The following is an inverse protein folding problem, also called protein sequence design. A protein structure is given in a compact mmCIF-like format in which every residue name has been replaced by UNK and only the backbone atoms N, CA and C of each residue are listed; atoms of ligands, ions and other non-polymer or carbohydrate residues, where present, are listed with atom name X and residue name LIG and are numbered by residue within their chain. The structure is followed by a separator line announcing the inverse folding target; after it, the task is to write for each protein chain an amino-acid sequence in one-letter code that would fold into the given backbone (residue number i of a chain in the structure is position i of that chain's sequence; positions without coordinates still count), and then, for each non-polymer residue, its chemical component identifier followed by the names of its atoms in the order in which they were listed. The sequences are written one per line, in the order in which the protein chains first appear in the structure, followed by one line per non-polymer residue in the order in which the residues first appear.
data_IF_001886430301
#
_entry.id   IF_001886430301
#
_cell.length_a   1.000
_cell.length_b   1.000
_cell.length_c   1.000
_cell.angle_alpha   90.00
_cell.angle_beta   90.00
_cell.angle_gamma   90.00
#
_symmetry.space_group_name_H-M   'P 1'
#
loop_
_entity.id
_entity.type
_entity.pdbx_description
1 polymer ?
#
# COMPACT_ATOMS: atom_id res chain seq x y z
N UNK A 1 -2.27 -79.27 -12.12
CA UNK A 1 -3.14 -78.36 -11.14
C UNK A 1 -2.40 -76.96 -10.41
N UNK A 2 -2.70 -76.36 -10.42
CA UNK A 2 -3.58 -74.97 -9.94
C UNK A 2 -2.19 -74.11 -10.37
N UNK A 3 -1.74 -73.11 -10.78
CA UNK A 3 -2.41 -71.90 -10.31
C UNK A 3 -2.47 -70.51 -11.36
N UNK A 4 -3.89 -69.94 -11.98
CA UNK A 4 -4.25 -68.45 -12.56
C UNK A 4 -3.70 -67.82 -11.27
N UNK A 5 -2.87 -66.42 -12.08
CA UNK A 5 -2.24 -65.76 -11.44
C UNK A 5 -3.11 -64.66 -12.39
N UNK A 6 -4.47 -63.82 -12.06
CA UNK A 6 -4.84 -62.95 -12.96
C UNK A 6 -4.57 -61.58 -12.19
N UNK A 7 -3.40 -60.95 -12.81
CA UNK A 7 -3.03 -60.07 -12.56
C UNK A 7 -4.28 -58.56 -12.98
N UNK A 8 -5.33 -58.25 -12.26
CA UNK A 8 -6.04 -57.30 -12.13
C UNK A 8 -5.34 -55.78 -12.01
N UNK A 9 -4.67 -54.88 -13.34
CA UNK A 9 -4.48 -53.65 -13.72
C UNK A 9 -5.63 -52.69 -12.89
N UNK A 10 -5.70 -52.77 -11.35
CA UNK A 10 -6.11 -51.44 -11.05
C UNK A 10 -6.23 -50.02 -11.65
N UNK A 11 -6.33 -49.50 -12.66
CA UNK A 11 -6.00 -48.21 -12.93
C UNK A 11 -6.39 -47.02 -12.40
N UNK A 12 -5.90 -46.74 -11.67
CA UNK A 12 -5.64 -45.51 -10.47
C UNK A 12 -5.36 -44.57 -11.74
N UNK A 13 -6.94 -43.77 -12.37
CA UNK A 13 -6.09 -42.47 -12.89
C UNK A 13 -6.01 -41.21 -11.36
N UNK A 14 -4.79 -41.50 -11.40
CA UNK A 14 -4.53 -40.26 -10.06
C UNK A 14 -4.76 -38.93 -11.53
N UNK A 15 -5.56 -38.10 -11.80
CA UNK A 15 -5.46 -36.65 -12.39
C UNK A 15 -3.86 -35.83 -12.67
N UNK A 16 -3.18 -36.16 -12.67
CA UNK A 16 -1.89 -35.47 -12.85
C UNK A 16 -2.32 -34.20 -13.62
N UNK A 17 -2.49 -33.33 -13.30
CA UNK A 17 -2.57 -32.19 -13.75
C UNK A 17 -0.99 -32.00 -14.88
N UNK A 18 -1.75 -31.54 -16.02
CA UNK A 18 -0.29 -31.39 -17.08
C UNK A 18 0.10 -30.80 -16.51
N UNK A 19 1.70 -30.70 -16.28
CA UNK A 19 2.91 -30.20 -15.70
C UNK A 19 3.23 -28.87 -16.56
N UNK A 20 2.76 -28.59 -17.66
CA UNK A 20 2.49 -27.49 -18.83
C UNK A 20 2.16 -26.14 -18.48
N UNK A 21 0.91 -26.10 -17.90
CA UNK A 21 -0.33 -25.10 -17.44
C UNK A 21 0.89 -24.34 -15.94
N UNK A 22 1.59 -24.85 -15.19
CA UNK A 22 2.10 -23.82 -13.89
C UNK A 22 3.46 -23.60 -15.06
N UNK A 23 3.91 -24.19 -15.49
CA UNK A 23 5.11 -23.68 -15.90
C UNK A 23 4.63 -22.08 -17.21
N UNK A 24 3.77 -22.24 -17.92
CA UNK A 24 3.44 -21.03 -18.59
C UNK A 24 2.51 -20.01 -18.03
N UNK A 25 2.18 -20.04 -16.17
CA UNK A 25 1.51 -18.53 -15.96
C UNK A 25 3.17 -18.60 -14.88
N UNK A 26 3.97 -19.44 -14.40
CA UNK A 26 4.95 -18.70 -13.91
C UNK A 26 5.82 -18.07 -15.04
N UNK A 27 6.19 -18.15 -15.98
CA UNK A 27 7.00 -17.49 -17.17
C UNK A 27 5.90 -16.02 -17.38
N UNK A 28 4.72 -16.01 -17.42
CA UNK A 28 3.77 -14.76 -17.05
C UNK A 28 4.13 -14.03 -16.13
N UNK A 29 3.76 -14.34 -15.10
CA UNK A 29 4.38 -13.69 -13.64
C UNK A 29 5.63 -13.29 -13.73
N UNK A 30 6.41 -13.96 -14.02
CA UNK A 30 7.57 -13.17 -13.93
C UNK A 30 8.06 -12.21 -15.39
N UNK A 31 7.53 -12.44 -16.48
CA UNK A 31 7.55 -11.10 -17.48
C UNK A 31 7.04 -9.75 -16.94
N UNK A 32 5.67 -10.09 -15.98
CA UNK A 32 4.76 -9.00 -15.56
C UNK A 32 5.74 -8.44 -14.63
N UNK A 33 6.29 -9.32 -13.56
CA UNK A 33 7.48 -8.65 -12.67
C UNK A 33 8.45 -7.93 -12.93
N UNK A 34 9.23 -8.63 -14.14
CA UNK A 34 10.40 -7.43 -14.83
C UNK A 34 9.91 -6.82 -15.57
N UNK A 35 8.90 -6.63 -16.25
CA UNK A 35 8.40 -5.04 -16.92
C UNK A 35 8.19 -4.33 -16.14
N UNK A 36 7.37 -4.32 -15.63
CA UNK A 36 7.18 -3.51 -14.00
C UNK A 36 8.45 -2.82 -13.60
N UNK A 37 9.42 -3.71 -12.99
CA UNK A 37 11.17 -3.46 -12.41
C UNK A 37 11.70 -2.74 -13.57
N UNK A 38 11.10 -2.83 -14.84
CA UNK A 38 12.50 -2.30 -15.86
C UNK A 38 11.65 -0.78 -16.25
N UNK A 39 10.16 -0.89 -16.35
CA UNK A 39 9.49 0.62 -16.21
C UNK A 39 9.93 1.53 -15.19
N UNK A 40 9.69 0.88 -13.99
CA UNK A 40 10.26 1.19 -13.00
C UNK A 40 11.75 2.25 -12.95
N UNK A 41 12.51 1.56 -13.47
CA UNK A 41 14.31 2.00 -13.38
C UNK A 41 14.54 2.60 -14.82
N UNK A 42 13.55 2.96 -15.73
CA UNK A 42 13.76 4.08 -16.84
C UNK A 42 13.06 5.10 -15.89
N UNK A 43 11.99 5.39 -15.73
CA UNK A 43 11.33 6.36 -14.99
C UNK A 43 12.08 6.94 -13.69
N UNK A 44 12.46 5.86 -12.81
CA UNK A 44 13.55 6.41 -11.87
C UNK A 44 15.26 7.07 -12.11
N UNK A 45 15.33 6.56 -13.77
CA UNK A 45 16.58 7.56 -14.40
C UNK A 45 16.08 7.98 -15.14
N UNK A 46 15.10 8.97 -15.62
CA UNK A 46 14.73 9.89 -16.23
C UNK A 46 14.87 9.48 -17.68
N UNK A 47 15.08 8.33 -18.01
CA UNK A 47 15.20 7.53 -19.54
C UNK A 47 14.18 8.32 -20.51
N UNK A 48 14.58 8.34 -21.20
CA UNK A 48 13.01 8.47 -22.58
C UNK A 48 12.69 6.90 -22.85
N UNK A 49 11.53 6.87 -23.50
CA UNK A 49 10.82 5.25 -23.40
C UNK A 49 10.64 4.15 -22.39
N UNK A 50 9.99 4.39 -21.48
CA UNK A 50 9.63 3.85 -20.61
C UNK A 50 8.86 3.26 -20.69
N UNK A 51 7.53 3.64 -21.83
CA UNK A 51 6.63 3.53 -22.32
C UNK A 51 6.41 1.80 -23.46
N UNK A 52 8.29 1.65 -23.65
CA UNK A 52 8.13 0.61 -24.92
C UNK A 52 8.18 -0.95 -23.78
N UNK A 53 7.89 -1.29 -22.89
CA UNK A 53 8.02 -2.35 -22.09
C UNK A 53 6.53 -2.67 -22.13
N UNK A 54 5.32 -1.98 -22.35
CA UNK A 54 3.99 -2.53 -22.23
C UNK A 54 3.49 -3.09 -23.75
N UNK A 55 4.06 -3.36 -24.91
CA UNK A 55 3.73 -4.05 -25.82
C UNK A 55 4.97 -5.44 -25.98
N UNK A 56 5.63 -5.62 -24.87
CA UNK A 56 6.27 -7.22 -24.48
C UNK A 56 5.21 -8.57 -24.45
N UNK A 57 5.29 -9.32 -25.24
CA UNK A 57 4.20 -10.22 -24.92
C UNK A 57 4.78 -11.40 -24.06
N UNK A 58 6.75 -11.65 -24.66
CA UNK A 58 7.11 -12.45 -24.00
C UNK A 58 8.55 -12.76 -23.62
N UNK A 59 9.01 -13.41 -22.64
CA UNK A 59 10.33 -13.36 -22.11
C UNK A 59 11.89 -13.29 -22.75
N UNK A 60 11.45 -13.92 -24.11
CA UNK A 60 12.58 -13.68 -25.18
C UNK A 60 13.01 -11.65 -25.61
N UNK A 61 11.48 -11.43 -26.52
CA UNK A 61 11.06 -10.21 -26.65
C UNK A 61 12.08 -9.43 -25.49
N UNK A 62 11.30 -9.84 -23.95
CA UNK A 62 11.93 -8.70 -23.25
C UNK A 62 13.11 -8.46 -22.80
N UNK A 63 14.15 -9.41 -23.21
CA UNK A 63 15.40 -9.71 -22.67
C UNK A 63 16.07 -9.28 -24.39
N UNK A 64 16.10 -9.42 -25.54
CA UNK A 64 16.19 -8.19 -26.74
C UNK A 64 16.24 -7.16 -26.34
N UNK A 65 15.14 -6.95 -26.15
CA UNK A 65 15.26 -5.32 -25.75
C UNK A 65 15.75 -4.68 -24.18
N UNK A 66 15.72 -5.20 -23.52
CA UNK A 66 17.15 -4.91 -22.45
C UNK A 66 18.01 -4.68 -22.40
N UNK A 67 18.48 -5.48 -23.61
CA UNK A 67 19.94 -5.88 -23.87
C UNK A 67 20.41 -5.22 -25.35
N UNK A 68 19.69 -4.33 -25.83
CA UNK A 68 19.93 -3.02 -26.67
C UNK A 68 19.84 -2.29 -26.06
N UNK A 69 19.52 -2.00 -25.17
CA UNK A 69 19.32 -0.35 -23.84
C UNK A 69 20.09 -0.72 -23.30
N UNK A 70 20.94 -1.77 -22.85
CA UNK A 70 21.76 -1.87 -22.05
C UNK A 70 22.76 -0.92 -21.49
N UNK A 71 23.61 -0.03 -22.67
CA UNK A 71 24.58 0.65 -22.53
C UNK A 71 24.10 1.98 -21.95
N UNK A 72 22.21 2.33 -21.80
CA UNK A 72 21.97 3.43 -21.36
C UNK A 72 21.38 3.18 -19.85
N UNK A 73 20.59 2.22 -19.92
CA UNK A 73 20.20 1.74 -18.56
C UNK A 73 21.03 1.03 -17.72
N UNK A 74 21.85 0.13 -17.81
CA UNK A 74 22.37 -0.92 -17.05
C UNK A 74 21.10 -1.76 -16.83
N UNK A 75 20.10 -1.81 -17.04
CA UNK A 75 19.60 -3.04 -16.41
C UNK A 75 19.68 -4.54 -16.83
N UNK A 76 19.83 -4.67 -17.90
CA UNK A 76 20.63 -6.05 -18.05
C UNK A 76 21.64 -6.62 -17.39
N UNK A 77 22.93 -5.45 -17.75
CA UNK A 77 24.56 -6.14 -17.09
C UNK A 77 23.73 -6.13 -15.43
N UNK A 78 23.21 -5.36 -15.20
CA UNK A 78 23.31 -4.76 -13.32
C UNK A 78 22.59 -5.51 -12.67
N UNK A 79 21.27 -5.81 -13.13
CA UNK A 79 20.08 -6.09 -12.81
C UNK A 79 19.51 -7.83 -12.97
N UNK A 80 19.59 -7.58 -14.15
CA UNK A 80 18.63 -8.94 -14.95
C UNK A 80 19.75 -10.33 -15.07
N UNK A 81 20.81 -10.35 -15.17
CA UNK A 81 22.00 -10.93 -15.88
C UNK A 81 21.97 -11.56 -14.61
N UNK A 82 22.77 -10.73 -13.61
CA UNK A 82 22.87 -11.23 -12.14
C UNK A 82 22.12 -12.07 -11.23
N UNK A 83 20.63 -11.83 -11.30
CA UNK A 83 19.88 -12.56 -10.56
C UNK A 83 19.07 -13.49 -11.68
N UNK A 84 19.33 -13.79 -12.73
CA UNK A 84 19.19 -14.83 -13.62
C UNK A 84 19.50 -16.07 -13.81
N UNK A 85 21.17 -15.46 -13.24
CA UNK A 85 22.32 -16.37 -13.95
C UNK A 85 22.64 -17.11 -12.44
N UNK A 86 22.21 -16.41 -11.44
CA UNK A 86 22.85 -16.70 -10.35
C UNK A 86 21.71 -17.57 -9.62
N UNK A 87 20.84 -17.98 -10.42
CA UNK A 87 20.09 -18.94 -10.04
C UNK A 87 18.93 -19.33 -8.75
N UNK A 88 19.70 -18.28 -7.53
CA UNK A 88 19.05 -18.70 -6.41
C UNK A 88 17.59 -18.73 -6.16
N UNK A 89 16.59 -17.53 -7.00
CA UNK A 89 14.90 -18.13 -7.36
C UNK A 89 14.69 -19.36 -7.71
N UNK A 90 15.31 -20.16 -8.44
CA UNK A 90 15.45 -21.22 -9.18
C UNK A 90 15.47 -22.67 -8.27
N UNK A 91 16.41 -22.39 -6.97
CA UNK A 91 16.03 -23.45 -6.17
C UNK A 91 14.73 -23.46 -5.01
N UNK A 92 13.59 -23.18 -4.89
CA UNK A 92 12.21 -23.87 -4.16
C UNK A 92 11.37 -24.30 -5.65
N UNK A 93 10.99 -25.86 -4.87
CA UNK A 93 10.37 -26.40 -5.37
C UNK A 93 8.82 -25.83 -6.11
N UNK A 94 8.07 -24.70 -5.20
CA UNK A 94 6.93 -24.36 -5.68
C UNK A 94 7.10 -22.72 -6.15
N UNK A 95 6.55 -22.68 -7.28
CA UNK A 95 6.34 -21.62 -8.04
C UNK A 95 5.77 -20.46 -7.48
N UNK A 96 5.28 -20.53 -6.75
CA UNK A 96 4.94 -19.11 -5.80
C UNK A 96 6.02 -18.77 -4.57
N UNK A 97 7.07 -19.60 -4.23
CA UNK A 97 8.75 -19.30 -3.23
C UNK A 97 9.46 -18.66 -4.43
N UNK A 98 9.70 -19.64 -5.82
CA UNK A 98 10.39 -18.74 -6.54
C UNK A 98 10.00 -17.36 -7.11
N UNK A 99 8.61 -17.43 -7.44
CA UNK A 99 8.57 -15.84 -7.47
C UNK A 99 8.71 -15.16 -6.59
N UNK A 100 8.29 -15.36 -4.94
CA UNK A 100 8.25 -14.45 -3.89
C UNK A 100 10.05 -14.08 -3.88
N UNK A 101 10.79 -14.98 -4.20
CA UNK A 101 12.37 -14.94 -4.45
C UNK A 101 12.58 -14.21 -5.28
N UNK A 102 12.19 -14.35 -5.99
CA UNK A 102 12.71 -12.90 -7.21
C UNK A 102 12.06 -12.05 -6.83
N UNK A 103 11.06 -11.51 -6.57
CA UNK A 103 10.79 -10.14 -5.83
C UNK A 103 11.99 -9.90 -5.18
N UNK A 104 12.34 -10.90 -4.12
CA UNK A 104 13.10 -10.49 -2.99
C UNK A 104 14.64 -9.91 -3.32
N UNK A 105 14.66 -10.41 -4.46
CA UNK A 105 16.54 -10.39 -5.37
C UNK A 105 16.31 -9.25 -6.24
N UNK A 106 15.39 -8.97 -6.75
CA UNK A 106 15.03 -7.61 -7.53
C UNK A 106 15.50 -6.45 -6.58
N UNK A 107 14.24 -6.24 -4.98
CA UNK A 107 14.07 -5.24 -4.24
C UNK A 107 15.76 -5.16 -3.55
N UNK A 108 16.58 -6.22 -3.49
CA UNK A 108 17.99 -6.28 -3.18
C UNK A 108 19.00 -5.44 -4.16
N UNK A 109 18.36 -6.10 -4.86
CA UNK A 109 19.74 -5.34 -5.98
C UNK A 109 19.35 -4.07 -6.44
N UNK A 110 18.06 -3.35 -6.61
CA UNK A 110 17.54 -2.29 -6.61
C UNK A 110 17.96 -1.82 -5.47
N UNK A 111 17.94 -1.51 -4.11
CA UNK A 111 19.02 -0.92 -3.17
C UNK A 111 20.29 -1.03 -3.07
N UNK A 112 20.75 -1.21 -3.90
CA UNK A 112 22.82 -1.46 -3.78
C UNK A 112 22.86 -0.40 -4.47
N UNK A 113 21.98 0.74 -5.02
CA UNK A 113 22.14 1.89 -5.98
C UNK A 113 22.17 3.16 -4.70
N UNK A 114 22.89 3.81 -4.18
CA UNK A 114 22.95 4.66 -3.21
C UNK A 114 22.12 5.80 -3.80
N UNK A 115 21.93 6.13 -4.88
CA UNK A 115 21.78 7.79 -5.68
C UNK A 115 20.10 7.33 -4.91
N UNK A 116 19.34 5.67 -5.06
CA UNK A 116 17.82 5.85 -4.89
C UNK A 116 17.74 5.67 -3.34
N UNK A 117 19.42 5.50 -2.61
CA UNK A 117 19.04 4.84 -1.28
C UNK A 117 19.05 6.55 -0.57
N UNK A 118 19.68 7.58 -1.00
CA UNK A 118 20.09 9.14 -0.32
C UNK A 118 18.38 9.61 -0.35
N UNK A 119 17.74 9.80 -1.96
CA UNK A 119 16.77 10.24 -1.87
C UNK A 119 15.50 9.82 -1.03
N UNK A 120 14.55 10.23 0.12
CA UNK A 120 13.63 9.69 0.66
C UNK A 120 12.52 9.66 -0.88
N UNK A 121 12.29 9.83 -1.24
CA UNK A 121 10.73 9.68 -2.42
C UNK A 121 11.59 8.89 -2.95
N UNK A 122 12.90 8.55 -3.45
CA UNK A 122 12.81 7.56 -4.63
C UNK A 122 13.01 5.83 -3.65
N UNK A 123 13.15 6.32 -2.32
CA UNK A 123 13.01 5.35 -1.34
C UNK A 123 11.47 4.65 -1.81
N UNK A 124 11.12 5.59 -0.95
CA UNK A 124 9.34 5.39 -1.15
C UNK A 124 8.79 4.62 -2.03
N UNK A 125 9.00 5.60 -3.16
CA UNK A 125 8.92 4.52 -4.98
C UNK A 125 9.35 3.05 -4.96
N UNK A 126 10.62 3.11 -4.62
CA UNK A 126 10.96 1.72 -4.54
C UNK A 126 10.53 0.64 -3.63
N UNK A 127 9.51 1.19 -2.29
CA UNK A 127 8.78 0.36 -1.51
C UNK A 127 7.58 0.01 -2.01
N UNK A 128 7.04 1.17 -2.62
CA UNK A 128 5.23 0.80 -3.36
C UNK A 128 5.76 -0.02 -4.41
N UNK A 129 6.76 -0.08 -4.95
CA UNK A 129 7.48 -1.08 -6.32
C UNK A 129 7.13 -2.55 -5.62
N UNK A 130 7.97 -2.49 -4.52
CA UNK A 130 8.14 -3.80 -3.55
C UNK A 130 6.91 -4.38 -3.60
N UNK A 131 6.11 -3.45 -2.92
CA UNK A 131 4.50 -3.78 -2.37
C UNK A 131 3.89 -4.53 -4.04
N UNK A 132 3.74 -3.70 -4.96
CA UNK A 132 3.31 -4.10 -6.53
C UNK A 132 3.91 -5.24 -6.81
N UNK A 133 5.34 -5.49 -6.59
CA UNK A 133 5.58 -7.11 -7.27
C UNK A 133 5.25 -8.03 -6.22
N UNK A 134 5.10 -7.83 -5.04
CA UNK A 134 4.64 -8.69 -3.70
C UNK A 134 3.06 -9.34 -4.18
N UNK A 135 2.41 -8.51 -5.16
CA UNK A 135 0.83 -8.04 -5.24
C UNK A 135 0.73 -9.21 -6.47
N UNK A 136 1.45 -8.59 -7.59
CA UNK A 136 1.52 -9.60 -8.94
C UNK A 136 2.10 -11.14 -8.73
N UNK A 137 3.23 -11.42 -7.60
CA UNK A 137 3.83 -12.92 -7.45
C UNK A 137 2.62 -13.49 -6.41
N UNK A 138 1.45 -12.89 -5.75
CA UNK A 138 0.34 -13.61 -5.00
C UNK A 138 -0.22 -13.71 -5.32
N UNK A 139 -0.89 -13.18 -6.60
CA UNK A 139 -1.98 -13.16 -7.47
C UNK A 139 -2.01 -14.51 -8.82
N UNK A 140 -0.72 -14.76 -9.07
CA UNK A 140 -0.45 -15.57 -9.91
C UNK A 140 -0.43 -16.70 -8.94
N UNK A 141 -1.23 -18.40 -9.05
CA UNK A 141 -0.61 -19.61 -8.20
C UNK A 141 -2.30 -19.88 -7.27
N UNK A 142 -3.25 -19.03 -7.92
CA UNK A 142 -4.57 -19.12 -7.17
C UNK A 142 -5.01 -19.45 -8.38
N UNK A 143 -5.06 -21.55 -7.95
CA UNK A 143 -5.92 -22.22 -9.35
C UNK A 143 -7.02 -21.51 -9.71
N UNK A 144 -7.56 -20.75 -10.99
CA UNK A 144 -8.27 -20.47 -11.21
C UNK A 144 -9.64 -21.14 -10.64
N UNK A 145 -10.34 -21.24 -9.66
CA UNK A 145 -11.81 -21.74 -9.15
C UNK A 145 -12.40 -21.58 -10.49
N UNK A 146 -12.67 -22.43 -11.49
CA UNK A 146 -13.56 -22.39 -12.81
C UNK A 146 -13.64 -21.24 -13.57
N UNK A 147 -12.76 -21.04 -14.43
CA UNK A 147 -13.45 -20.78 -15.76
C UNK A 147 -14.09 -19.06 -15.73
N UNK A 148 -13.39 -18.23 -15.61
CA UNK A 148 -13.87 -16.67 -16.46
C UNK A 148 -12.58 -16.09 -17.26
N UNK A 149 -12.41 -16.19 -18.58
CA UNK A 149 -10.75 -15.91 -18.78
C UNK A 149 -10.72 -14.25 -18.42
N UNK A 150 -8.99 -14.08 -17.73
CA UNK A 150 -9.12 -12.43 -17.66
C UNK A 150 -9.07 -12.21 -19.46
N UNK A 151 -9.98 -11.14 -19.62
CA UNK A 151 -10.07 -10.30 -20.82
C UNK A 151 -9.32 -8.95 -20.12
N UNK A 152 -7.80 -8.73 -20.39
CA UNK A 152 -7.06 -7.98 -20.48
C UNK A 152 -7.79 -6.24 -20.90
N UNK A 153 -8.34 -5.64 -20.85
CA UNK A 153 -9.14 -4.21 -20.91
C UNK A 153 -8.45 -3.80 -21.77
N UNK A 154 -8.20 -3.78 -23.33
CA UNK A 154 -7.39 -2.91 -24.37
C UNK A 154 -7.92 -1.94 -24.17
N UNK A 155 -7.50 -0.84 -23.95
CA UNK A 155 -8.32 0.80 -23.64
C UNK A 155 -7.70 1.13 -25.67
N UNK A 156 -8.97 1.46 -26.82
CA UNK A 156 -8.51 1.49 -27.45
C UNK A 156 -9.08 2.97 -27.23
N UNK A 157 -7.83 4.21 -27.77
CA UNK A 157 -7.63 5.70 -27.85
C UNK A 157 -7.85 5.51 -29.91
N UNK A 158 -9.33 6.04 -30.18
CA UNK A 158 -9.45 6.52 -30.92
C UNK A 158 -9.85 8.18 -30.85
N UNK A 159 -9.90 8.86 -31.40
CA UNK A 159 -10.04 10.31 -31.64
C UNK A 159 -11.12 10.88 -32.56
N UNK A 160 -11.86 11.73 -32.38
CA UNK A 160 -12.30 12.57 -33.48
C UNK A 160 -13.85 12.10 -34.06
N UNK A 161 -14.50 13.86 -34.19
CA UNK A 161 -15.30 14.49 -35.13
C UNK A 161 -17.09 13.57 -34.97
N UNK A 162 -18.00 14.55 -34.30
CA UNK A 162 -18.77 15.44 -34.70
C UNK A 162 -20.14 15.03 -35.29
N UNK A 163 -21.11 15.57 -34.59
CA UNK A 163 -22.71 16.07 -35.81
C UNK A 163 -23.95 15.10 -36.25
N UNK A 164 -25.05 15.09 -35.11
CA UNK A 164 -26.07 15.26 -35.74
C UNK A 164 -26.96 14.49 -36.58
N UNK A 165 -27.82 14.05 -36.08
CA UNK A 165 -29.31 14.23 -36.43
C UNK A 165 -30.26 12.92 -35.02
N UNK A 166 -31.68 13.74 -34.83
CA UNK A 166 -32.39 12.74 -33.76
C UNK A 166 -33.42 13.24 -34.80
N UNK A 167 -34.31 12.20 -35.22
CA UNK A 167 -35.70 12.01 -35.72
C UNK A 167 -36.20 11.07 -34.98
N UNK A 168 -37.08 11.04 -34.43
CA UNK A 168 -38.18 10.07 -33.61
C UNK A 168 -39.64 10.43 -33.97
N UNK A 169 -39.72 9.51 -34.40
CA UNK A 169 -41.34 9.15 -34.41
C UNK A 169 -41.63 7.65 -34.13
N UNK A 170 -42.55 7.36 -33.40
CA UNK A 170 -43.04 6.44 -32.61
C UNK A 170 -44.05 6.08 -33.71
N UNK A 171 -44.54 4.56 -34.44
CA UNK A 171 -45.98 4.06 -33.73
C UNK A 171 -45.80 3.15 -32.85
N UNK A 172 -46.58 3.08 -31.98
CA UNK A 172 -48.32 2.29 -31.78
C UNK A 172 -48.04 1.31 -32.12
N UNK A 173 -48.22 -0.32 -31.41
CA UNK A 173 -48.81 -1.58 -32.26
C UNK A 173 -48.83 -2.67 -30.88
N UNK A 174 -50.20 -2.92 -29.74
CA UNK A 174 -50.98 -3.68 -29.45
C UNK A 174 -50.52 -4.71 -29.16
N UNK A 175 -50.57 -5.07 -27.93
CA UNK A 175 -51.34 -6.54 -28.11
C UNK A 175 -50.72 -8.19 -28.11
N UNK A 176 -50.41 -8.65 -26.80
CA UNK A 176 -50.86 -10.42 -26.45
C UNK A 176 -50.23 -10.76 -25.12
N UNK A 177 -50.88 -10.77 -24.43
CA UNK A 177 -51.70 -12.02 -23.68
C UNK A 177 -50.54 -13.05 -23.01
N UNK A 178 -51.19 -13.24 -21.70
CA UNK A 178 -51.37 -14.63 -21.15
C UNK A 178 -50.23 -14.33 -19.67
N UNK A 179 -50.53 -14.24 -18.59
CA UNK A 179 -50.31 -15.53 -17.11
C UNK A 179 -49.15 -15.99 -17.01
N UNK A 180 -48.44 -15.89 -15.78
CA UNK A 180 -47.58 -17.02 -14.95
C UNK A 180 -47.04 -16.54 -13.38
N UNK A 181 -47.51 -16.08 -12.78
CA UNK A 181 -46.80 -15.30 -11.44
C UNK A 181 -47.32 -16.47 -10.72
N UNK A 182 -46.96 -17.79 -10.97
CA UNK A 182 -47.18 -18.87 -10.12
C UNK A 182 -45.96 -20.12 -9.93
N UNK A 183 -44.93 -20.02 -10.53
CA UNK A 183 -43.87 -20.66 -10.44
C UNK A 183 -42.27 -20.47 -9.88
N UNK A 184 -42.41 -19.74 -8.44
CA UNK A 184 -41.41 -19.99 -7.94
C UNK A 184 -40.77 -20.53 -6.29
N UNK A 185 -42.21 -21.14 -5.93
CA UNK A 185 -42.06 -21.50 -4.12
C UNK A 185 -42.22 -22.61 -4.01
N UNK A 186 -41.68 -23.76 -5.07
CA UNK A 186 -41.33 -25.19 -4.90
C UNK A 186 -39.89 -25.69 -5.42
N UNK A 187 -39.02 -25.47 -5.04
CA UNK A 187 -37.74 -27.12 -4.98
C UNK A 187 -37.09 -27.27 -3.86
N UNK A 188 -37.43 -27.71 -3.04
CA UNK A 188 -36.69 -28.63 -2.18
C UNK A 188 -35.35 -27.67 -1.48
N UNK A 189 -35.41 -28.03 -0.09
CA UNK A 189 -35.67 -29.11 0.20
C UNK A 189 -34.40 -30.24 0.30
N UNK A 190 -33.53 -29.88 0.79
CA UNK A 190 -32.71 -31.24 1.13
C UNK A 190 -32.43 -32.11 2.09
N UNK A 191 -32.69 -33.26 2.41
CA UNK A 191 -32.45 -33.72 3.38
C UNK A 191 -31.62 -33.73 4.29
N UNK A 192 -31.17 -33.85 5.49
CA UNK A 192 -30.08 -34.46 6.33
C UNK A 192 -30.54 -35.72 6.58
N UNK A 193 -29.56 -36.72 5.65
CA UNK A 193 -29.38 -38.09 6.31
C UNK A 193 -28.09 -39.19 5.35
N UNK A 194 -27.14 -38.54 5.69
CA UNK A 194 -26.27 -39.85 5.66
C UNK A 194 -24.91 -39.80 7.10
N UNK A 195 -25.51 -40.55 7.69
CA UNK A 195 -24.88 -41.58 8.88
C UNK A 195 -24.32 -43.02 7.94
N UNK A 196 -23.02 -42.55 6.74
CA UNK A 196 -21.65 -43.53 6.53
C UNK A 196 -20.97 -44.11 7.34
N UNK A 197 -21.19 -45.06 8.15
CA UNK A 197 -19.89 -45.91 8.86
C UNK A 197 -19.27 -46.42 7.95
N UNK A 198 -18.46 -45.94 7.41
CA UNK A 198 -17.26 -46.84 5.69
C UNK A 198 -16.10 -45.47 5.77
N UNK A 199 -15.41 -45.69 6.39
CA UNK A 199 -13.73 -45.57 5.87
C UNK A 199 -12.94 -44.62 6.67
N UNK A 200 -12.93 -45.08 7.71
CA UNK A 200 -11.53 -44.07 9.14
C UNK A 200 -10.59 -43.34 8.81
N UNK A 201 -10.09 -43.77 6.99
CA UNK A 201 -8.97 -43.31 6.64
C UNK A 201 -8.80 -41.45 6.35
N UNK A 202 -10.63 -41.20 6.03
CA UNK A 202 -10.41 -39.26 5.72
C UNK A 202 -10.26 -38.90 7.03
N UNK A 203 -10.55 -39.42 8.20
CA UNK A 203 -10.38 -39.27 9.35
C UNK A 203 -9.13 -39.15 9.99
N UNK A 204 -8.20 -40.05 9.79
CA UNK A 204 -7.37 -40.34 10.34
C UNK A 204 -6.23 -38.92 9.01
N UNK A 205 -6.59 -38.56 7.88
CA UNK A 205 -6.31 -38.05 7.11
C UNK A 205 -6.29 -36.22 8.08
N UNK A 206 -7.71 -36.07 8.49
CA UNK A 206 -8.05 -34.70 8.82
C UNK A 206 -7.17 -34.80 10.20
N UNK A 207 -7.18 -35.31 11.37
CA UNK A 207 -6.37 -35.55 12.72
C UNK A 207 -4.61 -35.35 11.79
N UNK A 208 -4.31 -35.84 10.84
CA UNK A 208 -2.66 -35.46 10.43
C UNK A 208 -2.60 -34.50 10.24
N UNK A 209 -3.50 -33.56 9.09
CA UNK A 209 -3.65 -32.21 8.85
C UNK A 209 -3.14 -31.45 10.11
N UNK A 210 -4.29 -31.78 10.96
CA UNK A 210 -4.60 -30.97 12.53
C UNK A 210 -3.55 -31.05 12.83
N UNK A 211 -2.56 -31.47 13.40
CA UNK A 211 -1.70 -31.93 13.88
C UNK A 211 -0.35 -31.10 13.29
N UNK A 212 0.09 -31.41 11.95
CA UNK A 212 0.88 -30.71 11.26
C UNK A 212 0.46 -29.22 11.14
N UNK A 213 -0.55 -28.15 11.12
CA UNK A 213 -0.41 -26.87 11.58
C UNK A 213 -0.41 -26.88 12.82
N UNK A 214 -1.04 -27.48 14.00
CA UNK A 214 -0.27 -26.93 15.26
C UNK A 214 0.94 -27.10 15.34
N UNK A 215 1.96 -27.79 14.49
CA UNK A 215 3.40 -28.33 14.73
C UNK A 215 3.65 -26.46 14.12
N UNK A 216 3.09 -26.16 12.75
CA UNK A 216 3.29 -24.92 12.29
C UNK A 216 3.26 -23.70 12.99
N UNK A 217 1.89 -23.57 13.67
CA UNK A 217 1.77 -22.34 14.72
C UNK A 217 3.13 -22.52 15.61
N UNK A 218 3.17 -23.49 16.68
CA UNK A 218 3.89 -24.11 17.43
C UNK A 218 5.62 -23.50 17.06
N UNK A 219 6.27 -23.53 15.76
CA UNK A 219 7.24 -23.17 15.35
C UNK A 219 7.25 -21.45 14.58
N UNK A 220 6.52 -20.89 14.78
CA UNK A 220 5.60 -19.63 14.24
C UNK A 220 5.85 -18.61 15.63
N UNK A 221 5.16 -19.17 16.60
CA UNK A 221 5.49 -18.67 17.72
C UNK A 221 6.70 -18.72 18.36
N UNK A 222 7.39 -19.83 18.41
CA UNK A 222 8.87 -20.12 18.71
C UNK A 222 9.19 -18.69 18.16
N UNK A 223 9.69 -18.27 16.86
CA UNK A 223 10.22 -17.51 16.43
C UNK A 223 9.56 -16.20 16.68
N UNK A 224 8.49 -15.73 16.44
CA UNK A 224 7.99 -14.24 16.91
C UNK A 224 8.86 -14.02 18.22
N UNK A 225 8.74 -15.25 19.34
CA UNK A 225 9.69 -15.09 20.97
C UNK A 225 10.70 -15.02 20.73
N UNK A 226 11.30 -15.04 19.79
CA UNK A 226 12.80 -14.93 19.64
C UNK A 226 13.15 -13.72 18.73
N UNK A 227 12.32 -12.94 18.04
CA UNK A 227 12.36 -11.78 17.84
C UNK A 227 11.66 -10.61 18.39
N UNK A 228 10.85 -10.86 19.51
CA UNK A 228 10.55 -10.15 20.51
C UNK A 228 11.57 -9.94 21.48
N UNK A 229 12.59 -11.23 21.45
CA UNK A 229 13.52 -10.82 22.62
C UNK A 229 14.77 -9.31 22.02
N UNK A 230 14.72 -9.66 20.66
CA UNK A 230 15.53 -8.68 20.22
C UNK A 230 15.29 -7.35 19.89
N UNK A 231 13.47 -6.90 20.14
CA UNK A 231 12.80 -5.91 20.25
C UNK A 231 13.06 -5.85 21.55
N UNK A 232 12.87 -5.90 22.87
CA UNK A 232 12.88 -5.63 24.01
C UNK A 232 14.41 -5.41 24.39
N UNK A 233 15.36 -6.27 23.62
CA UNK A 233 16.69 -6.19 24.40
C UNK A 233 17.04 -4.15 23.33
N UNK A 234 16.76 -3.77 22.29
CA UNK A 234 16.78 -2.80 21.64
C UNK A 234 16.14 -1.22 22.61
N UNK A 235 14.47 -1.79 23.23
CA UNK A 235 14.13 -1.18 23.78
C UNK A 235 14.73 -0.79 25.17
N UNK A 236 15.40 -1.68 25.78
CA UNK A 236 16.11 -1.68 27.02
C UNK A 236 17.50 -0.64 26.65
N UNK A 237 17.87 -0.98 25.78
CA UNK A 237 19.31 -0.07 25.07
C UNK A 237 19.16 1.49 24.48
N UNK A 238 17.88 1.53 24.39
CA UNK A 238 17.13 3.14 24.01
C UNK A 238 16.91 3.46 25.17
N UNK A 239 16.28 2.86 26.21
CA UNK A 239 15.98 3.69 27.89
C UNK A 239 17.49 3.88 28.74
N UNK A 240 18.35 3.06 28.25
CA UNK A 240 19.63 2.74 28.84
C UNK A 240 20.53 4.33 28.51
N UNK A 241 20.35 4.30 26.93
CA UNK A 241 21.33 5.72 25.88
C UNK A 241 20.16 7.19 26.86
N UNK A 242 18.94 6.88 26.64
CA UNK A 242 17.66 8.16 27.32
C UNK A 242 18.30 8.73 28.70
N UNK A 243 18.65 7.66 29.57
CA UNK A 243 19.14 8.13 30.79
C UNK A 243 20.66 8.61 30.97
N UNK A 244 21.67 8.16 29.87
CA UNK A 244 22.77 8.69 30.04
C UNK A 244 22.89 9.95 29.37
N UNK A 245 21.42 10.42 28.56
CA UNK A 245 21.39 11.77 27.97
C UNK A 245 20.69 12.56 29.03
N UNK A 246 20.15 11.94 30.18
CA UNK A 246 19.23 12.43 31.08
C UNK A 246 19.90 12.79 32.20
N UNK A 247 21.26 12.28 32.58
CA UNK A 247 21.85 12.49 34.18
C UNK A 247 21.84 14.10 34.54
N UNK A 248 21.32 13.68 35.47
CA UNK A 248 20.65 14.87 36.62
C UNK A 248 21.87 15.50 37.35
N UNK A 249 22.86 16.76 36.57
CA UNK A 249 24.02 17.08 37.06
C UNK A 249 24.52 18.33 36.82
N UNK A 250 23.56 18.65 35.59
CA UNK A 250 24.33 20.07 35.35
C UNK A 250 23.03 21.26 35.05
N UNK A 251 23.22 21.57 36.76
CA UNK A 251 22.10 22.62 36.79
C UNK A 251 23.19 23.90 37.16
N UNK A 252 23.38 24.64 36.00
CA UNK A 252 23.84 26.27 35.97
C UNK A 252 23.17 26.27 34.51
N UNK A 253 22.90 27.89 35.02
CA UNK A 253 21.27 28.39 34.64
C UNK A 253 22.50 29.40 32.85
N UNK A 254 21.31 29.19 31.39
CA UNK A 254 22.35 29.23 30.67
C UNK A 254 21.71 28.86 29.53
N UNK A 255 20.66 28.15 29.62
CA UNK A 255 20.11 27.17 28.23
C UNK A 255 19.62 28.20 26.94
N UNK A 256 19.70 28.87 26.25
CA UNK A 256 20.03 29.58 24.63
C UNK A 256 20.92 29.40 24.05
N UNK A 257 21.58 28.01 24.80
CA UNK A 257 23.38 27.76 24.06
C UNK A 257 23.17 26.98 22.71
N UNK A 258 23.21 27.47 21.97
CA UNK A 258 23.82 26.83 20.26
C UNK A 258 24.26 25.39 20.72
N UNK A 259 24.10 24.41 20.50
CA UNK A 259 25.03 23.26 20.17
C UNK A 259 26.36 23.75 19.62
N UNK A 260 27.67 24.11 20.69
CA UNK A 260 28.36 24.51 20.18
C UNK A 260 29.48 23.68 18.87
N UNK A 261 29.62 23.94 17.92
CA UNK A 261 30.69 22.91 17.03
C UNK A 261 31.35 22.45 17.47
N UNK A 262 31.83 22.52 18.74
CA UNK A 262 32.86 21.83 19.49
C UNK A 262 32.00 20.52 20.43
N UNK A 263 30.91 20.46 20.09
CA UNK A 263 30.30 19.56 21.15
C UNK A 263 29.87 18.52 19.86
N UNK A 264 29.30 19.00 18.72
CA UNK A 264 29.13 17.97 17.59
C UNK A 264 30.62 17.59 17.49
N UNK A 265 31.21 18.05 17.44
CA UNK A 265 32.77 17.42 16.83
C UNK A 265 33.27 16.48 18.04
N UNK A 266 33.41 16.51 19.37
CA UNK A 266 33.33 15.72 20.12
C UNK A 266 32.81 14.64 20.05
N UNK A 267 31.18 14.69 19.88
CA UNK A 267 30.54 13.61 19.55
C UNK A 267 31.07 12.60 18.61
N UNK A 268 31.34 13.46 17.30
CA UNK A 268 32.05 12.55 15.93
C UNK A 268 32.69 12.11 16.06
N UNK A 269 34.19 12.85 16.65
CA UNK A 269 35.41 11.96 17.52
C UNK A 269 35.15 10.93 18.18
N UNK A 270 34.29 10.49 18.95
CA UNK A 270 33.47 9.57 19.99
C UNK A 270 32.99 8.46 19.13
N UNK A 271 32.14 8.81 17.96
CA UNK A 271 31.57 8.11 17.27
C UNK A 271 32.76 7.28 16.35
N UNK A 272 33.54 8.05 16.08
CA UNK A 272 34.57 7.46 15.07
C UNK A 272 35.80 6.51 15.62
N UNK A 273 35.85 6.91 17.00
CA UNK A 273 36.96 6.04 17.56
C UNK A 273 36.16 4.74 18.03
N UNK A 274 34.79 4.43 18.11
CA UNK A 274 34.00 3.39 19.06
C UNK A 274 33.65 2.97 17.25
N UNK A 275 33.44 2.89 16.23
CA UNK A 275 33.47 2.78 14.73
C UNK A 275 35.31 2.06 14.62
N UNK A 276 36.05 2.72 15.02
CA UNK A 276 37.48 2.01 14.68
C UNK A 276 37.80 1.12 15.72
N UNK A 277 37.41 1.12 17.29
CA UNK A 277 37.63 0.30 18.08
C UNK A 277 36.59 -1.66 17.26
N UNK A 278 35.17 -0.98 17.00
CA UNK A 278 34.97 -2.15 16.31
C UNK A 278 35.28 -2.23 15.03
N UNK A 279 36.04 -2.20 14.20
CA UNK A 279 36.73 -2.52 13.25
C UNK A 279 38.50 -3.37 13.31
N UNK A 280 38.74 -2.93 15.11
CA UNK A 280 39.68 -3.75 15.14
C UNK A 280 39.59 -4.79 15.98
N UNK A 281 38.77 -4.73 16.46
CA UNK A 281 37.86 -6.32 16.55
C UNK A 281 37.51 -6.94 15.53
N UNK A 282 36.62 -6.45 14.94
CA UNK A 282 36.99 -7.66 13.16
C UNK A 282 38.08 -7.75 12.54
N UNK A 283 38.85 -7.12 12.61
CA UNK A 283 40.48 -7.21 11.53
C UNK A 283 41.46 -8.37 11.70
N UNK A 284 40.90 -8.68 13.47
CA UNK A 284 42.02 -10.15 13.35
C UNK A 284 41.82 -11.07 13.23
N UNK A 285 41.13 -11.07 11.73
CA UNK A 285 40.69 -12.20 10.32
C UNK A 285 40.96 -11.98 9.53
N UNK A 286 41.84 -11.38 8.94
CA UNK A 286 41.93 -11.88 7.54
C UNK A 286 42.68 -10.95 6.99
N UNK A 287 43.78 -11.68 6.08
CA UNK A 287 44.83 -11.20 5.87
C UNK A 287 44.95 -10.48 4.64
N UNK A 288 45.81 -9.78 4.10
CA UNK A 288 46.59 -9.10 2.99
C UNK A 288 45.82 -8.78 1.57
N UNK A 289 45.95 -8.28 0.93
CA UNK A 289 46.02 -7.64 -0.32
C UNK A 289 45.73 -6.30 -0.93
N UNK A 290 47.22 -5.33 -0.57
CA UNK A 290 47.62 -4.32 -1.63
C UNK A 290 46.72 -3.16 -2.26
N UNK A 291 47.49 -2.36 -1.01
CA UNK A 291 47.15 -0.46 -1.56
C UNK A 291 47.60 0.22 -2.59
N UNK A 292 46.82 0.76 -3.25
CA UNK A 292 47.64 2.15 -4.13
C UNK A 292 46.89 3.68 -3.72
N UNK A 293 47.54 4.38 -3.79
CA UNK A 293 47.16 5.74 -3.25
C UNK A 293 46.70 6.68 -4.37
N UNK A 294 45.92 7.58 -4.29
CA UNK A 294 45.59 8.48 -5.22
C UNK A 294 45.20 9.62 -4.37
N UNK A 295 46.45 10.93 -5.04
CA UNK A 295 46.58 11.70 -4.21
C UNK A 295 45.03 13.13 -4.63
N UNK A 296 45.35 13.93 -3.14
CA UNK A 296 43.71 15.08 -3.12
C UNK A 296 44.48 16.24 -4.63
N UNK A 297 43.02 16.55 -4.74
CA UNK A 297 43.23 18.07 -5.41
C UNK A 297 42.21 18.37 -4.87
N UNK A 298 42.44 19.64 -4.11
CA UNK A 298 41.72 20.89 -3.56
C UNK A 298 41.37 21.87 -5.18
N UNK A 299 40.06 22.07 -4.37
CA UNK A 299 39.04 23.13 -5.13
C UNK A 299 38.14 24.30 -4.62
N UNK A 300 38.73 25.31 -3.80
CA UNK A 300 38.46 26.76 -3.99
C UNK A 300 36.53 27.16 -3.61
N UNK A 301 36.17 27.75 -2.77
CA UNK A 301 34.85 28.25 -2.62
C UNK A 301 35.15 29.67 -2.74
N UNK A 302 33.90 30.40 -3.60
CA UNK A 302 33.84 31.83 -3.18
C UNK A 302 32.45 31.96 -3.06
N UNK A 303 32.39 33.07 -2.62
CA UNK A 303 31.50 33.58 -1.76
C UNK A 303 30.39 34.45 -2.23
N UNK A 304 29.15 33.98 -2.19
CA UNK A 304 27.97 34.99 -2.96
C UNK A 304 27.14 35.79 -1.77
N UNK A 305 27.33 37.49 -2.23
CA UNK A 305 26.70 38.08 -1.18
C UNK A 305 25.04 38.62 -1.34
N UNK A 306 24.19 38.78 -0.41
CA UNK A 306 22.77 39.02 -0.68
C UNK A 306 22.31 40.31 -0.68
N UNK A 307 21.58 40.53 -1.46
CA UNK A 307 20.80 42.22 -1.51
C UNK A 307 19.85 42.22 -0.01
N UNK A 308 19.63 43.93 0.13
CA UNK A 308 18.86 43.76 1.15
C UNK A 308 17.03 44.47 0.83
N UNK A 309 16.48 44.53 2.05
CA UNK A 309 15.13 45.64 1.80
C UNK A 309 13.70 44.91 1.65
N UNK A 310 12.33 46.02 1.96
CA UNK A 310 12.51 45.80 3.33
C UNK A 310 10.65 45.98 4.03
N UNK A 311 10.97 45.93 5.09
CA UNK A 311 9.45 46.73 5.64
C UNK A 311 8.19 46.13 5.58
N UNK A 312 7.45 45.46 6.80
CA UNK A 312 5.97 46.52 7.05
C UNK A 312 6.12 45.55 8.74
N UNK A 313 4.92 46.94 9.32
CA UNK A 313 4.35 46.31 10.78
C UNK A 313 3.24 45.94 10.83
N UNK A 314 3.00 45.29 11.99
CA UNK A 314 1.69 44.69 12.31
C UNK A 314 0.86 45.79 12.83
N UNK A 315 -0.83 45.45 11.95
CA UNK A 315 -2.34 46.65 12.48
C UNK A 315 -2.61 44.93 13.72
N UNK A 316 -3.34 46.05 14.75
CA UNK A 316 -3.93 45.07 15.65
C UNK A 316 -5.47 45.27 15.20
N UNK A 317 -6.05 44.03 15.80
CA UNK A 317 -7.50 44.18 15.55
C UNK A 317 -8.25 43.47 16.99
N UNK A 318 -9.11 44.48 17.45
CA UNK A 318 -9.33 43.94 18.53
C UNK A 318 -10.47 43.19 18.82
N UNK A 319 -10.45 42.23 19.79
CA UNK A 319 -11.43 41.27 20.40
C UNK A 319 -13.12 41.98 20.52
N UNK A 320 -14.16 41.05 20.14
CA UNK A 320 -15.53 41.10 20.86
C UNK A 320 -16.14 40.27 21.23
N UNK A 321 -16.32 39.84 22.58
CA UNK A 321 -17.07 38.94 23.44
C UNK A 321 -18.64 39.31 23.04
N UNK A 322 -19.10 37.65 22.50
CA UNK A 322 -20.54 37.87 22.95
C UNK A 322 -21.10 36.59 23.24
N UNK A 323 -21.13 35.99 24.66
CA UNK A 323 -21.74 35.43 24.79
C UNK A 323 -23.46 35.33 24.68
N UNK A 324 -24.24 34.36 24.79
CA UNK A 324 -26.08 34.43 25.08
C UNK A 324 -25.62 33.21 25.65
N UNK A 325 -26.13 32.86 26.64
CA UNK A 325 -27.01 31.69 27.38
C UNK A 325 -28.43 32.30 26.92
N UNK A 326 -29.29 31.22 26.80
CA UNK A 326 -30.62 31.56 27.47
C UNK A 326 -31.14 29.97 27.85
N UNK A 327 -32.18 30.15 28.82
CA UNK A 327 -32.58 28.82 29.84
C UNK A 327 -33.76 28.69 29.19
N UNK A 328 -33.97 27.17 29.32
CA UNK A 328 -35.47 26.51 29.94
C UNK A 328 -36.55 27.04 29.02
N UNK A 329 -37.68 26.12 28.51
CA UNK A 329 -38.64 24.75 29.23
C UNK A 329 -39.48 24.22 28.48
N UNK A 330 -39.91 23.33 28.97
CA UNK A 330 -41.32 21.84 28.19
C UNK A 330 -42.76 23.06 28.77
N UNK A 331 -44.05 22.54 28.58
CA UNK A 331 -43.94 21.33 27.66
C UNK A 331 -45.46 20.98 26.44
N UNK A 332 -45.80 20.32 25.68
CA UNK A 332 -46.71 19.96 25.42
C UNK A 332 -46.89 18.24 24.62
N UNK A 333 -47.82 17.27 25.05
CA UNK A 333 -48.07 16.41 24.58
C UNK A 333 -49.26 16.37 23.74
N UNK A 334 -49.16 16.53 22.46
CA UNK A 334 -49.74 15.59 21.68
C UNK A 334 -49.40 14.49 20.79
N UNK A 335 -50.13 13.48 20.65
CA UNK A 335 -49.87 12.43 19.94
C UNK A 335 -49.66 12.69 18.38
N UNK A 336 -49.09 12.57 17.79
CA UNK A 336 -48.61 13.15 16.44
C UNK A 336 -49.07 11.90 15.38
N UNK A 337 -49.59 12.36 14.31
CA UNK A 337 -49.95 10.49 13.27
C UNK A 337 -48.50 10.58 12.80
N UNK A 338 -48.06 9.47 12.26
CA UNK A 338 -46.38 9.03 11.63
C UNK A 338 -46.33 9.71 11.01
N UNK A 339 -45.13 11.08 11.00
CA UNK A 339 -44.80 11.71 10.41
C UNK A 339 -44.05 10.78 9.25
N UNK A 340 -44.02 10.72 8.45
CA UNK A 340 -43.52 10.31 7.03
C UNK A 340 -41.75 10.79 7.30
N UNK A 341 -41.15 9.68 7.64
CA UNK A 341 -39.72 9.66 8.54
C UNK A 341 -39.07 10.83 7.28
N UNK A 342 -37.88 11.81 7.27
CA UNK A 342 -37.55 12.21 6.75
C UNK A 342 -36.36 11.05 5.69
N UNK A 343 -36.55 11.01 4.87
CA UNK A 343 -34.94 9.96 4.35
C UNK A 343 -34.01 11.05 4.40
N UNK A 344 -32.99 10.38 5.55
CA UNK A 344 -32.24 10.55 5.65
C UNK A 344 -30.90 11.09 4.26
N UNK A 345 -30.07 11.93 4.45
CA UNK A 345 -28.89 11.09 2.86
C UNK A 345 -27.73 10.21 3.90
N UNK A 346 -27.27 9.29 3.17
CA UNK A 346 -27.09 8.24 3.54
C UNK A 346 -25.33 8.83 3.94
N UNK A 347 -25.24 8.87 4.78
CA UNK A 347 -23.69 9.81 5.43
C UNK A 347 -22.96 8.49 5.83
N UNK A 348 -21.51 8.25 4.97
CA UNK A 348 -20.30 7.21 5.41
C UNK A 348 -19.54 7.79 6.24
N UNK A 349 -18.50 7.20 7.33
CA UNK A 349 -17.55 7.91 7.84
C UNK A 349 -16.20 6.89 7.02
N UNK A 350 -15.21 7.67 6.92
CA UNK A 350 -14.00 7.23 6.53
C UNK A 350 -12.32 8.06 7.34
N UNK A 351 -11.55 7.25 7.90
CA UNK A 351 -10.49 7.19 8.46
C UNK A 351 -9.33 8.45 7.51
N UNK A 352 -8.66 7.00 6.37
CA UNK A 352 -7.35 8.29 5.57
C UNK A 352 -8.03 7.51 3.85
N UNK A 353 -7.40 8.46 3.36
CA UNK A 353 -7.72 8.56 1.70
C UNK A 353 -6.40 7.00 1.17
N UNK A 354 -7.01 6.40 0.84
CA UNK A 354 -5.87 5.57 0.16
C UNK A 354 -5.85 5.55 -1.36
N UNK A 355 -4.57 5.76 -1.92
CA UNK A 355 -4.33 5.94 -2.97
C UNK A 355 -5.34 6.99 -3.84
N UNK A 356 -5.56 8.08 -3.18
CA UNK A 356 -6.57 9.28 -3.79
C UNK A 356 -7.94 9.35 -3.72
N UNK A 357 -8.09 7.85 -2.85
CA UNK A 357 -9.96 8.01 -2.76
C UNK A 357 -10.31 6.70 -1.38
N UNK A 358 -11.31 6.42 -1.22
CA UNK A 358 -11.75 5.53 -0.14
C UNK A 358 -12.15 4.27 -0.80
N UNK A 359 -11.83 3.24 -0.52
CA UNK A 359 -12.34 2.05 -0.01
C UNK A 359 -14.04 2.04 0.27
N UNK A 360 -15.12 1.16 -0.36
CA UNK A 360 -16.13 1.41 0.05
C UNK A 360 -16.21 0.26 0.93
N UNK A 361 -15.34 -0.59 1.29
CA UNK A 361 -15.12 -1.60 2.32
C UNK A 361 -14.26 -0.81 3.71
N UNK A 362 -13.81 0.09 3.64
CA UNK A 362 -13.33 1.31 4.64
C UNK A 362 -14.48 2.44 4.85
N UNK A 363 -15.50 1.83 4.53
CA UNK A 363 -16.86 3.33 5.03
C UNK A 363 -17.32 2.93 6.18
N UNK A 364 -17.47 3.38 7.16
CA UNK A 364 -18.30 3.00 8.02
C UNK A 364 -20.08 3.76 7.87
N UNK A 365 -20.99 3.00 8.71
CA UNK A 365 -22.26 3.92 8.59
C UNK A 365 -22.66 4.91 9.95
N UNK A 366 -21.55 4.64 11.34
CA UNK A 366 -21.59 5.40 11.88
C UNK A 366 -20.08 6.10 12.39
N UNK A 367 -20.01 7.36 12.83
CA UNK A 367 -18.93 8.23 12.91
C UNK A 367 -17.41 7.41 14.06
N UNK A 368 -16.75 6.73 13.65
CA UNK A 368 -15.71 6.27 14.82
C UNK A 368 -14.81 7.35 15.02
N UNK A 369 -14.64 7.01 16.47
CA UNK A 369 -13.70 7.65 17.31
C UNK A 369 -12.20 8.13 16.49
N UNK A 370 -12.14 7.70 15.00
CA UNK A 370 -10.77 7.75 14.76
C UNK A 370 -11.39 8.02 12.92
N UNK A 371 -12.21 8.16 12.79
CA UNK A 371 -13.24 8.88 11.33
C UNK A 371 -13.03 10.17 11.16
N UNK A 372 -11.99 10.43 9.72
CA UNK A 372 -11.86 12.04 10.19
C UNK A 372 -12.85 12.95 8.75
N UNK A 373 -13.28 11.82 8.22
CA UNK A 373 -13.98 12.23 6.98
C UNK A 373 -15.50 12.24 7.15
N UNK A 374 -16.31 12.59 7.04
CA UNK A 374 -17.95 12.22 6.70
C UNK A 374 -18.13 12.56 4.95
N UNK A 375 -18.46 11.35 4.35
CA UNK A 375 -19.12 10.88 2.87
C UNK A 375 -20.11 11.17 3.28
N UNK A 376 -21.39 12.19 2.21
CA UNK A 376 -22.42 12.03 1.98
C UNK A 376 -22.65 12.09 0.18
N UNK A 377 -23.20 10.43 0.21
CA UNK A 377 -23.57 10.28 -1.35
C UNK A 377 -24.85 10.87 -1.92
N UNK A 378 -24.60 11.16 -3.07
CA UNK A 378 -26.04 11.97 -3.46
C UNK A 378 -26.88 11.31 -3.72
N UNK A 379 -27.99 11.58 -3.46
CA UNK A 379 -29.29 10.51 -4.04
C UNK A 379 -29.79 10.62 -5.35
N UNK A 380 -29.29 11.99 -6.31
CA UNK A 380 -29.73 11.65 -7.61
C UNK A 380 -28.97 11.18 -8.29
N UNK A 381 -27.58 11.18 -7.90
CA UNK A 381 -26.42 10.06 -8.51
C UNK A 381 -25.57 9.33 -7.63
N UNK A 382 -25.90 8.05 -7.36
CA UNK A 382 -24.91 7.18 -6.95
C UNK A 382 -23.67 7.28 -6.92
N UNK A 383 -23.53 7.29 -8.00
CA UNK A 383 -21.76 7.30 -8.26
C UNK A 383 -20.94 9.06 -8.35
N UNK A 384 -21.72 9.66 -7.21
CA UNK A 384 -21.21 10.86 -6.72
C UNK A 384 -21.63 11.43 -5.30
N UNK A 385 -20.28 11.64 -4.82
CA UNK A 385 -20.23 12.26 -3.36
C UNK A 385 -20.03 13.17 -3.10
N UNK A 386 -19.93 14.36 -1.85
CA UNK A 386 -18.91 14.58 -1.38
C UNK A 386 -18.58 14.29 -0.30
N UNK A 387 -17.52 15.17 0.36
CA UNK A 387 -16.74 14.52 1.23
C UNK A 387 -16.31 16.12 2.12
N UNK A 388 -16.37 15.97 3.42
CA UNK A 388 -15.31 17.08 4.47
C UNK A 388 -15.22 16.01 5.84
N UNK A 389 -14.63 17.00 6.71
CA UNK A 389 -13.57 17.12 7.27
C UNK A 389 -14.65 17.13 8.77
N UNK A 390 -15.12 15.48 9.53
CA UNK A 390 -16.01 15.51 10.79
C UNK A 390 -15.90 16.92 11.90
N UNK A 391 -16.78 17.43 12.28
CA UNK A 391 -16.33 18.53 13.18
C UNK A 391 -16.19 18.28 14.88
N UNK A 392 -15.43 16.84 14.59
CA UNK A 392 -15.44 16.26 16.65
C UNK A 392 -13.46 16.83 16.38
N UNK A 393 -13.14 17.38 17.74
CA UNK A 393 -12.34 18.25 18.57
C UNK A 393 -10.73 16.90 18.50
N UNK A 394 -11.95 15.68 18.87
CA UNK A 394 -10.94 14.72 19.64
C UNK A 394 -10.27 13.98 17.96
N UNK A 395 -10.95 14.01 16.92
CA UNK A 395 -10.32 13.97 15.83
C UNK A 395 -9.41 14.87 14.70
N UNK A 396 -9.86 16.27 15.18
CA UNK A 396 -9.05 17.61 14.60
C UNK A 396 -7.61 17.18 15.69
N UNK A 397 -7.28 17.16 16.99
CA UNK A 397 -6.56 17.11 17.29
C UNK A 397 -5.27 15.84 16.53
N UNK A 398 -5.71 14.85 16.76
CA UNK A 398 -5.03 13.88 15.69
C UNK A 398 -4.72 14.13 14.22
N UNK A 399 -5.40 14.67 13.58
CA UNK A 399 -5.60 15.16 12.32
C UNK A 399 -4.78 15.86 12.39
N UNK A 400 -4.52 17.54 12.69
CA UNK A 400 -3.32 18.33 13.06
C UNK A 400 -2.10 18.01 12.89
N UNK A 401 -1.71 16.95 14.03
CA UNK A 401 -0.77 16.34 14.18
C UNK A 401 0.15 15.58 13.51
N UNK A 402 -0.87 14.98 12.30
CA UNK A 402 -0.26 13.91 11.58
C UNK A 402 -0.82 14.52 9.94
N UNK A 403 -1.61 15.93 9.65
CA UNK A 403 -1.82 16.27 8.66
C UNK A 403 -1.09 15.89 7.81
N UNK A 404 0.21 15.60 7.63
CA UNK A 404 0.61 15.29 6.16
C UNK A 404 0.34 14.02 5.93
N UNK A 405 -0.47 12.95 6.67
CA UNK A 405 -0.31 11.75 6.55
C UNK A 405 -1.94 11.74 5.92
N UNK A 406 -2.68 12.32 6.84
CA UNK A 406 -4.04 12.33 6.63
C UNK A 406 -4.82 13.17 6.22
N UNK A 407 -4.46 14.64 5.73
CA UNK A 407 -5.05 15.55 4.64
C UNK A 407 -4.58 15.74 3.39
N UNK A 408 -3.12 15.32 3.22
CA UNK A 408 -2.80 15.84 1.86
C UNK A 408 -3.17 15.39 0.75
N UNK A 409 -3.74 14.07 0.73
CA UNK A 409 -4.07 13.41 -0.57
C UNK A 409 -5.89 13.67 -0.42
N UNK A 410 -6.38 14.38 0.05
CA UNK A 410 -8.01 14.51 0.44
C UNK A 410 -8.40 15.76 0.61
N UNK A 411 -7.37 16.80 0.77
CA UNK A 411 -7.60 18.17 1.07
C UNK A 411 -6.38 19.19 0.90
N UNK A 412 -6.62 20.30 0.70
CA UNK A 412 -5.90 21.74 0.26
C UNK A 412 -6.11 22.29 1.34
N UNK A 413 -4.85 23.11 2.06
CA UNK A 413 -4.96 23.81 2.72
C UNK A 413 -3.47 24.25 3.37
N UNK A 414 -3.52 25.90 3.67
CA UNK A 414 -1.76 26.43 4.41
C UNK A 414 -1.92 26.08 5.43
N UNK A 415 -0.98 25.68 6.43
CA UNK A 415 -0.04 25.40 7.35
C UNK A 415 0.36 26.38 8.09
N UNK A 416 -0.74 27.84 8.60
CA UNK A 416 -0.14 29.01 8.85
C UNK A 416 -0.16 28.74 10.18
N UNK A 417 -1.10 28.21 11.18
CA UNK A 417 -1.03 28.24 12.51
C UNK A 417 -0.58 26.73 12.75
N UNK A 418 0.81 26.56 13.36
CA UNK A 418 1.41 25.57 14.40
C UNK A 418 0.58 25.21 15.44
N UNK A 419 -0.14 25.90 15.67
CA UNK A 419 -0.79 25.59 17.01
C UNK A 419 -2.53 25.69 17.08
N UNK A 420 -2.71 25.52 15.88
CA UNK A 420 -4.17 25.04 15.63
C UNK A 420 -5.17 24.11 16.62
N UNK A 421 -6.10 24.12 16.65
CA UNK A 421 -6.59 23.18 17.71
C UNK A 421 -7.98 22.35 16.77
N UNK A 422 -8.19 23.46 15.71
CA UNK A 422 -9.71 22.84 15.43
C UNK A 422 -9.13 23.42 13.93
N UNK A 423 -9.53 22.72 12.72
CA UNK A 423 -10.10 22.26 11.24
C UNK A 423 -11.57 22.92 11.01
N UNK A 424 -11.42 24.07 9.99
CA UNK A 424 -12.75 24.51 9.89
C UNK A 424 -12.60 23.80 7.70
N UNK A 425 -14.00 23.42 7.99
CA UNK A 425 -14.19 22.86 6.64
C UNK A 425 -14.63 24.40 5.53
N UNK A 426 -13.87 24.76 4.52
CA UNK A 426 -14.24 26.27 3.94
C UNK A 426 -15.07 25.34 2.61
N UNK A 427 -14.39 24.38 1.86
CA UNK A 427 -15.49 24.11 0.49
C UNK A 427 -15.46 22.46 1.19
N UNK A 428 -16.65 21.66 0.11
CA UNK A 428 -16.34 20.02 0.75
C UNK A 428 -15.93 19.60 -0.45
N UNK A 429 -15.00 18.12 -0.47
CA UNK A 429 -14.04 18.08 -1.73
C UNK A 429 -15.56 16.91 -2.22
N UNK A 430 -15.28 16.59 -3.53
CA UNK A 430 -16.30 15.54 -4.66
C UNK A 430 -15.56 14.52 -5.05
N UNK A 431 -16.30 13.35 -4.75
CA UNK A 431 -15.78 12.20 -5.44
C UNK A 431 -17.17 11.55 -6.18
N UNK A 432 -16.21 10.73 -7.34
CA UNK A 432 -16.61 9.72 -7.84
C UNK A 432 -16.51 8.35 -7.34
N UNK A 433 -17.76 7.56 -8.12
CA UNK A 433 -17.30 6.27 -7.64
C UNK A 433 -16.54 5.20 -8.64
N UNK A 434 -15.92 4.20 -8.61
CA UNK A 434 -15.23 3.85 -9.83
C UNK A 434 -14.86 2.24 -9.03
N UNK A 435 -15.69 1.47 -9.92
CA UNK A 435 -15.59 -0.10 -10.07
C UNK A 435 -15.33 -0.04 -8.01
N UNK A 436 -16.08 0.04 -7.50
CA UNK A 436 -16.15 -0.05 -5.46
C UNK A 436 -15.17 1.16 -4.97
N UNK A 437 -14.52 1.77 -4.88
CA UNK A 437 -13.37 3.33 -5.35
C UNK A 437 -14.16 4.04 -5.17
N UNK A 438 -14.08 4.82 -4.25
CA UNK A 438 -14.59 6.64 -4.26
C UNK A 438 -13.28 7.47 -4.55
N UNK A 439 -13.07 7.11 -6.16
CA UNK A 439 -11.84 8.59 -6.26
C UNK A 439 -11.84 9.53 -5.93
N UNK A 440 -11.09 10.60 -5.75
CA UNK A 440 -11.25 11.99 -5.36
C UNK A 440 -11.21 12.63 -6.36
N UNK A 441 -12.05 13.41 -7.08
CA UNK A 441 -11.92 14.51 -8.48
C UNK A 441 -11.91 15.64 -8.06
N UNK A 442 -12.55 16.24 -6.72
CA UNK A 442 -11.61 17.56 -6.16
C UNK A 442 -11.70 17.39 -4.66
N UNK A 443 -10.65 17.67 -3.91
CA UNK A 443 -9.89 17.74 -2.84
C UNK A 443 -10.90 19.13 -2.00
N UNK A 444 -11.40 18.59 -0.69
CA UNK A 444 -11.87 19.85 -0.04
C UNK A 444 -10.99 20.70 0.14
N UNK A 445 -11.39 22.09 0.27
CA UNK A 445 -10.65 23.43 0.89
C UNK A 445 -10.67 23.37 2.58
N UNK A 446 -9.82 23.37 3.48
CA UNK A 446 -10.25 23.35 4.51
C UNK A 446 -8.82 24.67 4.88
N UNK A 447 -9.34 25.32 6.44
CA UNK A 447 -7.69 26.00 7.21
C UNK A 447 -8.16 25.42 8.54
N UNK A 448 -7.30 25.99 9.05
CA UNK A 448 -6.85 26.01 10.56
C UNK A 448 -6.96 26.93 11.95
N UNK A 449 -7.64 26.72 12.52
CA UNK A 449 -8.15 27.33 13.84
C UNK A 449 -7.45 27.38 15.01
#
# INVERSE_FOLDING_TARGET
MKKKLAILIFGIFLGIAPAGWAQSEMEQAKLDIWTETADFVYRDSNLPNAAQFNNVSSMAEFVALIKKEDATSSIYSKLYKPIEDGGFYKQPKAAKDQLKTLVKSIYARLRTNDQRMNDINRRRKLDDLHKQLQQIAADYGVPAATGAPILQEAVATNPDSAQANGSFTDPDGTDTDATDEERLSSLAKRDDSTTSTGNNSMTILAIALGLINLVLIYLLNKEIKKQSKRIDQRRIDIDNLAQMVNLPGRTGADSSSKITMAAVENLINRAIAKERESWQANASGSTSGSQRPIKMAAAVQSPVTPPPAPTSAPVPVPDDSASIEELLTPPNLVAAAPVPVPDKPQSKFARIPVNGGFHEQDLYDAPQHDSIYEIRISRKDPSRAMFRIVTNPSVHRSAIESAYLSLKDACTYQMNNTNATRIVNDEPGVLSQVNGFWKIDRKALIHFE
#
